data_IF_639081583672
#
_entry.id   IF_639081583672
#
_cell.length_a   1.000
_cell.length_b   1.000
_cell.length_c   1.000
_cell.angle_alpha   90.00
_cell.angle_beta   90.00
_cell.angle_gamma   90.00
#
_symmetry.space_group_name_H-M   'P 1'
#
loop_
_entity.id
_entity.type
_entity.pdbx_description
1 polymer ?
#
# COMPACT_ATOMS: atom_id res chain seq x y z
N UNK A 1 1.71 11.30 7.32
CA UNK A 1 1.66 10.25 6.49
C UNK A 1 0.41 9.57 7.31
N UNK A 2 0.05 9.30 6.25
CA UNK A 2 -1.44 8.74 6.42
C UNK A 2 -1.29 7.18 6.53
N UNK A 3 -2.34 6.41 7.33
CA UNK A 3 -2.21 5.45 7.79
C UNK A 3 -3.39 4.80 7.41
N UNK A 4 -3.49 3.98 6.70
CA UNK A 4 -4.72 2.95 6.40
C UNK A 4 -4.25 1.28 6.80
N UNK A 5 -5.56 1.01 7.30
CA UNK A 5 -5.98 -0.33 7.90
C UNK A 5 -6.88 -1.07 7.34
N UNK A 6 -6.15 -1.76 6.12
CA UNK A 6 -6.98 -2.72 5.60
C UNK A 6 -6.69 -4.01 6.09
N UNK A 7 -6.41 -4.38 7.21
CA UNK A 7 -7.09 -5.70 7.98
C UNK A 7 -7.98 -6.69 7.35
N UNK A 8 -8.17 -7.42 6.97
CA UNK A 8 -9.61 -8.60 7.18
C UNK A 8 -10.05 -8.27 6.24
N UNK A 9 -9.44 -7.37 4.55
CA UNK A 9 -9.74 -7.49 3.76
C UNK A 9 -8.85 -8.18 2.76
N UNK A 10 -9.46 -9.18 1.92
CA UNK A 10 -9.16 -10.16 1.12
C UNK A 10 -8.42 -9.47 -0.35
N UNK A 11 -8.06 -10.14 -1.08
CA UNK A 11 -7.29 -10.00 -2.92
C UNK A 11 -8.64 -9.59 -3.46
N UNK A 12 -9.06 -8.68 -4.26
CA UNK A 12 -8.56 -7.78 -4.90
C UNK A 12 -8.14 -6.52 -4.12
N UNK A 13 -8.88 -6.12 -2.87
CA UNK A 13 -9.80 -4.98 -2.31
C UNK A 13 -8.83 -4.26 -1.69
N UNK A 14 -7.16 -4.76 -1.16
CA UNK A 14 -6.23 -4.21 -0.44
C UNK A 14 -5.51 -3.02 -1.63
N UNK A 15 -5.41 -3.48 -2.86
CA UNK A 15 -4.65 -3.04 -3.48
C UNK A 15 -5.75 -1.69 -4.31
N UNK A 16 -6.53 -2.03 -4.02
CA UNK A 16 -7.87 -1.02 -4.33
C UNK A 16 -7.72 -0.01 -3.82
N UNK A 17 -8.05 -0.52 -2.40
CA UNK A 17 -8.06 0.86 -1.45
C UNK A 17 -6.60 1.72 -0.91
N UNK A 18 -5.02 0.89 -1.32
CA UNK A 18 -4.19 1.73 -1.64
C UNK A 18 -4.17 2.38 -2.74
N UNK A 19 -4.47 2.24 -4.07
CA UNK A 19 -4.56 3.04 -5.21
C UNK A 19 -5.93 4.10 -5.21
N UNK A 20 -6.91 4.45 -4.45
CA UNK A 20 -7.61 5.12 -3.84
C UNK A 20 -7.02 5.74 -2.96
N UNK A 21 -6.26 5.50 -2.17
CA UNK A 21 -5.72 6.74 -1.14
C UNK A 21 -4.33 7.16 -1.78
N UNK A 22 -3.48 6.45 -2.57
CA UNK A 22 -2.52 7.27 -3.46
C UNK A 22 -3.13 8.39 -4.67
N UNK A 23 -4.61 8.12 -5.10
CA UNK A 23 -4.63 8.85 -5.85
C UNK A 23 -5.39 10.15 -5.38
N UNK A 24 -5.71 10.00 -3.70
CA UNK A 24 -6.34 10.97 -2.83
C UNK A 24 -4.99 12.51 -2.21
N UNK A 25 -3.70 11.43 -2.48
CA UNK A 25 -2.87 12.21 -2.03
C UNK A 25 -2.04 12.80 -2.55
N UNK A 26 -1.58 13.99 -2.18
CA UNK A 26 -0.45 14.70 -2.75
C UNK A 26 1.17 14.25 -2.74
N UNK A 27 1.80 14.74 -3.96
CA UNK A 27 3.02 14.07 -4.19
C UNK A 27 4.15 14.59 -3.07
N UNK A 28 4.89 14.00 -2.35
CA UNK A 28 5.58 13.75 -1.51
C UNK A 28 4.61 13.14 0.18
N UNK A 29 3.75 12.74 -0.24
CA UNK A 29 2.77 12.17 1.08
C UNK A 29 3.16 10.57 0.89
N UNK A 30 3.23 10.15 2.22
CA UNK A 30 3.35 8.93 2.84
C UNK A 30 2.82 8.17 3.51
N UNK A 31 2.14 6.78 2.77
CA UNK A 31 0.98 6.30 3.19
C UNK A 31 1.44 4.67 3.99
N UNK A 32 1.03 4.75 5.15
CA UNK A 32 1.25 3.64 5.36
C UNK A 32 0.20 2.52 5.57
N UNK A 33 0.33 1.58 4.71
CA UNK A 33 -0.74 0.12 4.45
C UNK A 33 -0.59 -0.68 5.36
N UNK A 34 -1.15 -1.40 6.29
CA UNK A 34 -1.45 -2.27 6.43
C UNK A 34 -2.33 -3.29 5.92
N UNK A 35 -1.71 -4.63 5.99
CA UNK A 35 -2.60 -5.57 5.28
C UNK A 35 -2.54 -7.01 6.01
N UNK A 36 -3.66 -8.18 6.30
CA UNK A 36 -3.19 -9.21 6.41
C UNK A 36 -3.75 -10.17 5.19
N UNK A 37 -3.70 -9.89 4.36
CA UNK A 37 -4.06 -10.69 3.76
C UNK A 37 -2.54 -11.50 2.30
N UNK A 38 -2.11 -12.18 2.45
CA UNK A 38 -0.92 -12.45 1.92
C UNK A 38 -0.09 -12.27 0.28
N UNK A 39 -1.72 -12.16 -0.48
CA UNK A 39 -1.13 -11.71 -1.84
C UNK A 39 -1.00 -10.48 -1.40
N UNK A 40 -1.37 -9.38 -0.57
CA UNK A 40 -1.12 -8.11 -0.59
C UNK A 40 0.05 -8.09 -0.60
N UNK A 41 1.22 -9.34 -0.14
CA UNK A 41 2.59 -9.05 -0.14
C UNK A 41 3.23 -8.83 -1.51
N UNK A 42 2.77 -9.28 -2.91
CA UNK A 42 2.95 -9.21 -4.11
C UNK A 42 2.48 -8.00 -4.99
N UNK A 43 0.53 -8.19 -4.54
CA UNK A 43 -0.38 -6.83 -5.27
C UNK A 43 -0.03 -5.55 -5.14
N UNK A 44 0.14 -5.41 -3.45
CA UNK A 44 1.00 -3.78 -3.04
C UNK A 44 2.01 -3.41 -4.29
N UNK A 45 3.35 -3.83 -4.06
CA UNK A 45 4.60 -3.83 -4.77
C UNK A 45 4.12 -3.55 -6.28
N UNK A 46 3.25 -4.57 -6.96
CA UNK A 46 3.04 -4.44 -8.41
C UNK A 46 2.33 -3.32 -8.47
N UNK A 47 1.45 -2.68 -7.95
CA UNK A 47 0.74 -1.56 -7.29
C UNK A 47 1.24 -0.14 -8.29
N UNK A 48 2.68 -0.38 -6.96
CA UNK A 48 3.34 0.57 -6.67
C UNK A 48 4.22 0.93 -7.92
N UNK A 49 4.86 -0.39 -8.30
CA UNK A 49 5.72 -0.08 -9.72
C UNK A 49 4.78 0.10 -10.78
N UNK A 50 3.34 -0.30 -11.14
CA UNK A 50 2.55 0.20 -12.02
C UNK A 50 1.96 1.92 -11.82
N UNK A 51 2.34 2.58 -11.06
CA UNK A 51 1.64 3.63 -10.20
C UNK A 51 3.13 4.59 -10.61
N UNK A 52 4.04 3.99 -10.20
CA UNK A 52 5.53 4.89 -10.09
C UNK A 52 5.70 6.00 -9.27
N UNK A 53 4.56 5.73 -8.05
CA UNK A 53 5.14 5.30 -6.36
C UNK A 53 6.74 4.79 -5.77
N UNK A 54 6.77 4.99 -4.52
CA UNK A 54 8.31 4.52 -4.63
C UNK A 54 7.84 3.71 -3.14
N UNK A 55 7.95 2.93 -2.96
CA UNK A 55 8.04 1.80 -1.94
C UNK A 55 9.08 1.93 -1.15
N UNK A 56 8.72 2.63 0.01
CA UNK A 56 10.27 2.96 1.18
C UNK A 56 10.36 1.80 2.10
N UNK A 57 9.28 0.91 2.32
CA UNK A 57 9.33 0.31 2.92
C UNK A 57 8.65 -1.01 3.22
N UNK A 58 8.77 -2.26 3.07
CA UNK A 58 7.95 -3.47 3.23
C UNK A 58 8.12 -3.85 4.45
N UNK A 59 7.37 -4.51 4.90
CA UNK A 59 7.40 -5.47 6.63
C UNK A 59 6.71 -6.43 6.52
N UNK A 60 6.81 -7.93 6.84
CA UNK A 60 5.84 -9.31 7.14
C UNK A 60 6.66 -9.73 8.01
N UNK A 61 5.40 -9.45 9.22
CA UNK A 61 4.96 -10.24 10.47
C UNK A 61 4.03 -11.38 10.62
N UNK A 62 4.10 -12.94 10.84
CA UNK A 62 3.40 -13.49 10.71
C UNK A 62 2.22 -13.21 9.56
N UNK A 63 0.96 -12.66 10.29
CA UNK A 63 -0.23 -12.88 9.38
C UNK A 63 -0.04 -11.29 8.90
N UNK A 64 0.34 -10.39 9.68
CA UNK A 64 -0.03 -8.90 8.66
C UNK A 64 1.25 -8.42 8.50
N UNK A 65 0.94 -7.51 7.30
CA UNK A 65 2.24 -6.99 6.02
C UNK A 65 1.85 -5.34 6.12
N UNK A 66 3.39 -5.02 6.30
CA UNK A 66 3.44 -3.34 6.31
C UNK A 66 3.68 -2.78 5.08
N UNK A 67 3.23 -1.77 4.24
CA UNK A 67 4.15 -0.95 3.67
C UNK A 67 3.87 0.35 3.98
N UNK A 68 5.29 1.01 3.62
CA UNK A 68 5.28 2.66 3.51
C UNK A 68 5.81 3.03 2.21
N UNK A 69 4.51 3.58 1.55
CA UNK A 69 4.49 4.33 0.27
C UNK A 69 4.51 5.40 0.44
N UNK A 70 5.55 5.89 -0.67
CA UNK A 70 6.13 7.46 -0.72
C UNK A 70 5.44 7.87 -2.08
N UNK A 71 4.08 8.80 -2.28
CA UNK A 71 3.26 9.45 -3.48
C UNK A 71 4.79 10.12 -4.06
N UNK A 72 4.92 10.14 -5.38
CA UNK A 72 5.85 10.78 -6.13
C UNK A 72 5.17 11.26 -7.51
N UNK A 73 4.33 10.37 -8.22
CA UNK A 73 3.49 10.72 -9.15
C UNK A 73 2.45 11.87 -9.04
N UNK A 74 2.20 12.74 -9.98
CA UNK A 74 1.13 13.86 -10.07
C UNK A 74 -0.10 13.08 -10.09
#
# INVERSE_FOLDING_TARGET
MIELDLSGLKCPLPALRTRKALLAAAPGDRLHVICTDPLAGIDVPNLIRETGDVLEEQRQEAARISFVIRKVGQ
#
